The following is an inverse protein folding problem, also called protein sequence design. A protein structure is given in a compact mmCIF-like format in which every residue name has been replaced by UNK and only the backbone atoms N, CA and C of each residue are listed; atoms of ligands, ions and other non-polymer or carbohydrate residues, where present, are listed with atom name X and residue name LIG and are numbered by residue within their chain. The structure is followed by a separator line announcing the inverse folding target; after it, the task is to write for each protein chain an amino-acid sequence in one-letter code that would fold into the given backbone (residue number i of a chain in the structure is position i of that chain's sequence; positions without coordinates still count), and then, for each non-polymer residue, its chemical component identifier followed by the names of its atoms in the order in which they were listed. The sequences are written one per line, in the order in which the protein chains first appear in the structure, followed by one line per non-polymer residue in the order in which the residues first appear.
data_IF_774664913408
#
_entry.id   IF_774664913408
#
_cell.length_a   1.000
_cell.length_b   1.000
_cell.length_c   1.000
_cell.angle_alpha   90.00
_cell.angle_beta   90.00
_cell.angle_gamma   90.00
#
_symmetry.space_group_name_H-M   'P 1'
#
loop_
_entity.id
_entity.type
_entity.pdbx_description
1 polymer ?
#
# COMPACT_ATOMS: atom_id res chain seq x y z
N UNK A 1 13.92 12.73 5.10
CA UNK A 1 12.99 13.00 4.65
C UNK A 1 12.05 12.42 4.92
N UNK A 2 10.75 12.81 4.73
CA UNK A 2 9.77 12.26 5.36
C UNK A 2 9.57 10.87 4.73
N UNK A 3 9.27 9.36 5.14
CA UNK A 3 8.47 8.41 4.46
C UNK A 3 7.47 8.42 3.50
N UNK A 4 6.58 9.09 3.60
CA UNK A 4 5.94 9.57 2.68
C UNK A 4 6.24 9.93 1.40
N UNK A 5 6.87 10.93 1.24
CA UNK A 5 7.92 11.04 -0.11
C UNK A 5 8.78 10.30 -0.44
N UNK A 6 9.25 9.21 0.32
CA UNK A 6 10.38 8.36 -0.37
C UNK A 6 9.37 7.44 -1.24
N UNK A 7 8.19 6.89 -0.20
CA UNK A 7 7.04 6.14 -1.10
C UNK A 7 6.40 6.69 -2.31
N UNK A 8 6.28 8.23 -2.49
CA UNK A 8 5.59 8.44 -3.59
C UNK A 8 6.75 7.98 -4.80
N UNK A 9 8.02 8.67 -4.38
CA UNK A 9 9.16 8.37 -5.83
C UNK A 9 9.04 6.94 -5.91
N UNK A 10 8.83 6.32 -5.11
CA UNK A 10 8.55 4.89 -5.13
C UNK A 10 7.75 4.02 -6.72
N UNK A 11 6.56 4.65 -6.03
CA UNK A 11 5.50 4.15 -6.16
C UNK A 11 4.78 5.06 -7.66
N UNK A 12 5.29 5.96 -7.97
CA UNK A 12 4.66 6.59 -9.10
C UNK A 12 4.61 6.30 -10.38
N UNK A 13 5.73 5.49 -10.47
CA UNK A 13 5.76 4.86 -12.06
C UNK A 13 4.74 3.44 -12.25
N UNK A 14 4.36 2.75 -10.73
CA UNK A 14 3.52 1.92 -11.16
C UNK A 14 1.85 2.23 -11.01
N UNK A 15 1.64 3.50 -10.55
CA UNK A 15 0.24 4.04 -10.44
C UNK A 15 0.09 4.21 -11.89
N UNK A 16 -1.53 4.14 -12.88
CA UNK A 16 -1.83 4.28 -13.75
C UNK A 16 -1.91 5.92 -14.03
N UNK A 17 -1.70 6.10 -15.23
CA UNK A 17 -2.12 7.89 -15.16
C UNK A 17 -3.58 8.35 -14.99
N UNK A 18 -4.65 7.32 -15.46
CA UNK A 18 -5.82 8.06 -15.20
C UNK A 18 -6.58 7.62 -13.96
N UNK A 19 -6.00 6.72 -12.69
CA UNK A 19 -5.84 6.46 -11.58
C UNK A 19 -6.75 8.21 -10.82
N UNK A 20 -7.84 8.48 -10.46
CA UNK A 20 -8.00 10.32 -9.68
C UNK A 20 -7.28 9.75 -7.88
N UNK A 21 -7.13 8.40 -7.83
CA UNK A 21 -6.70 8.17 -6.66
C UNK A 21 -6.09 6.91 -6.46
N UNK A 22 -5.43 6.43 -5.54
CA UNK A 22 -4.23 5.04 -5.37
C UNK A 22 -4.22 4.81 -3.89
N UNK A 23 -4.92 4.15 -3.65
CA UNK A 23 -4.66 3.31 -2.17
C UNK A 23 -3.45 1.94 -1.86
N UNK A 24 -2.24 2.06 -1.11
CA UNK A 24 -1.58 1.02 -1.00
C UNK A 24 -1.78 0.72 0.20
N UNK A 25 -2.29 -0.83 0.32
CA UNK A 25 -1.94 -1.40 1.58
C UNK A 25 -0.50 -2.44 1.89
N UNK A 26 0.36 -1.76 3.28
CA UNK A 26 1.60 -2.59 3.47
C UNK A 26 1.45 -3.49 4.79
N UNK A 27 1.03 -4.45 5.01
CA UNK A 27 1.14 -4.86 6.30
C UNK A 27 2.46 -6.01 6.73
N UNK A 28 3.03 -5.46 7.18
CA UNK A 28 4.44 -5.56 7.57
C UNK A 28 4.26 -6.35 9.24
N UNK A 29 5.17 -7.60 8.99
CA UNK A 29 5.76 -7.88 10.46
C UNK A 29 7.09 -8.33 10.53
N UNK A 30 8.23 -8.69 11.57
CA UNK A 30 9.21 -9.06 11.16
C UNK A 30 9.67 -10.32 10.53
N UNK A 31 8.48 -10.94 9.97
CA UNK A 31 9.18 -12.71 9.36
C UNK A 31 8.18 -12.35 8.12
N UNK A 32 6.85 -11.50 8.20
CA UNK A 32 6.35 -11.63 6.80
C UNK A 32 5.69 -9.89 6.30
N UNK A 33 5.56 -10.05 5.07
CA UNK A 33 5.13 -8.75 4.25
C UNK A 33 4.02 -9.35 3.42
N UNK A 34 2.97 -8.23 3.35
CA UNK A 34 2.10 -8.15 1.82
C UNK A 34 1.31 -7.03 2.20
N UNK A 35 1.80 -6.33 0.12
CA UNK A 35 1.84 -5.33 -0.26
C UNK A 35 0.44 -5.39 -1.40
N UNK A 36 -0.27 -4.56 -1.16
CA UNK A 36 -1.32 -4.47 -2.61
C UNK A 36 -1.72 -3.05 -2.63
N UNK A 37 -2.12 -2.72 -4.13
CA UNK A 37 -2.93 -0.99 -3.90
C UNK A 37 -4.19 -1.75 -5.01
N UNK A 38 -5.25 -0.57 -4.63
CA UNK A 38 -6.32 -0.54 -5.36
C UNK A 38 -6.01 0.94 -6.09
N UNK A 39 -6.34 0.97 -7.27
CA UNK A 39 -6.39 2.59 -8.04
C UNK A 39 -7.94 3.02 -8.66
N UNK A 40 -8.53 3.93 -8.05
CA UNK A 40 -9.50 4.32 -8.57
C UNK A 40 -9.80 4.94 -9.92
N UNK A 41 -10.25 3.97 -10.90
CA UNK A 41 -10.60 4.67 -12.23
C UNK A 41 -12.16 4.70 -12.79
N UNK A 42 -12.33 5.34 -13.10
CA UNK A 42 -13.54 5.75 -13.58
C UNK A 42 -14.53 5.28 -12.19
N UNK A 43 -14.12 5.90 -11.10
CA UNK A 43 -15.03 5.88 -9.94
C UNK A 43 -15.29 4.11 -9.72
N UNK A 44 -14.13 3.35 -10.26
CA UNK A 44 -14.15 2.25 -9.50
C UNK A 44 -12.89 1.60 -9.02
N UNK A 45 -12.90 1.00 -8.19
CA UNK A 45 -11.58 0.69 -7.63
C UNK A 45 -10.87 -0.88 -8.06
N UNK A 46 -10.06 -0.49 -9.06
CA UNK A 46 -9.41 -1.63 -9.17
C UNK A 46 -7.82 -1.77 -8.62
N UNK A 47 -7.83 -3.64 -8.50
CA UNK A 47 -6.19 -3.90 -8.28
C UNK A 47 -5.06 -3.86 -8.85
N UNK A 48 -4.07 -3.86 -8.28
CA UNK A 48 -2.93 -4.16 -8.57
C UNK A 48 -2.56 -5.33 -9.76
N UNK A 49 -3.13 -6.37 -9.22
CA UNK A 49 -3.23 -7.83 -10.20
C UNK A 49 -3.92 -7.83 -11.37
N UNK A 50 -5.15 -7.30 -11.13
CA UNK A 50 -6.06 -6.97 -12.07
C UNK A 50 -5.38 -5.52 -12.96
N UNK A 51 -5.11 -5.06 -12.55
CA UNK A 51 -4.10 -3.41 -13.55
C UNK A 51 -2.86 -4.00 -14.09
N UNK A 52 -1.92 -5.06 -13.84
CA UNK A 52 -0.94 -6.04 -14.18
C UNK A 52 -1.66 -6.18 -15.78
N UNK A 53 -2.75 -7.28 -15.53
CA UNK A 53 -3.19 -7.69 -16.58
C UNK A 53 -3.86 -7.24 -17.81
N UNK A 54 -4.61 -5.85 -17.29
CA UNK A 54 -5.18 -4.68 -18.31
C UNK A 54 -3.92 -3.64 -19.20
N UNK A 55 -3.11 -3.67 -18.28
CA UNK A 55 -2.71 -2.26 -18.71
C UNK A 55 -1.19 -2.53 -18.70
N UNK A 56 -0.32 -3.94 -19.00
CA UNK A 56 0.92 -4.20 -19.09
C UNK A 56 1.36 -3.66 -17.78
N UNK A 57 1.38 -3.40 -16.74
CA UNK A 57 2.71 -2.85 -15.84
C UNK A 57 3.48 -4.72 -15.16
N UNK A 58 4.50 -4.39 -15.24
CA UNK A 58 5.46 -5.19 -15.20
C UNK A 58 5.41 -5.80 -13.52
N UNK A 59 5.80 -6.84 -13.48
CA UNK A 59 5.20 -7.76 -12.50
C UNK A 59 6.83 -7.24 -11.85
N UNK A 60 7.93 -7.26 -12.28
CA UNK A 60 9.14 -7.02 -11.38
C UNK A 60 9.02 -5.79 -11.23
N UNK A 61 8.73 -4.31 -11.92
CA UNK A 61 8.60 -3.18 -11.21
C UNK A 61 7.54 -2.84 -9.82
N UNK A 62 6.64 -3.67 -9.60
CA UNK A 62 5.19 -4.07 -8.70
C UNK A 62 6.00 -4.48 -7.95
N UNK A 63 6.64 -5.97 -7.89
CA UNK A 63 7.35 -6.45 -6.89
C UNK A 63 8.54 -5.23 -6.04
N UNK A 64 9.02 -5.10 -6.99
CA UNK A 64 10.38 -3.92 -6.83
C UNK A 64 10.12 -2.85 -6.05
N UNK A 65 9.16 -2.17 -6.39
CA UNK A 65 7.81 -0.87 -5.60
C UNK A 65 7.65 -1.40 -4.33
N UNK A 66 7.03 -2.70 -3.76
CA UNK A 66 6.53 -3.55 -3.15
C UNK A 66 7.36 -3.04 -1.98
N UNK A 67 8.70 -4.39 -2.11
CA UNK A 67 10.35 -4.42 -1.33
C UNK A 67 10.59 -3.06 -0.51
N UNK A 68 10.41 -2.04 -1.81
CA UNK A 68 11.15 -0.86 -1.43
C UNK A 68 9.90 -0.22 -0.64
N UNK A 69 8.96 -0.46 -0.72
CA UNK A 69 8.42 0.81 0.09
C UNK A 69 7.90 -0.10 2.08
N UNK A 70 8.32 -1.40 1.72
CA UNK A 70 8.41 -2.14 3.02
C UNK A 70 9.91 -1.82 3.32
N UNK A 71 10.75 -1.57 3.33
CA UNK A 71 11.82 -1.06 3.40
C UNK A 71 12.04 0.29 3.82
N UNK A 72 11.37 1.12 3.05
CA UNK A 72 11.26 2.87 3.57
C UNK A 72 10.61 2.38 5.16
N UNK A 73 9.36 1.55 5.37
CA UNK A 73 8.40 0.93 6.74
C UNK A 73 9.89 0.45 7.63
N UNK A 74 9.89 0.06 7.26
CA UNK A 74 11.02 -0.89 8.70
C UNK A 74 11.94 -0.53 8.91
N UNK A 75 12.83 0.56 8.43
CA UNK A 75 13.61 1.82 8.59
C UNK A 75 13.26 2.89 9.21
N UNK A 76 12.20 3.38 9.17
CA UNK A 76 11.42 4.05 10.09
C UNK A 76 11.16 4.19 11.39
N UNK A 77 10.95 5.28 12.03
CA UNK A 77 10.71 5.41 13.50
C UNK A 77 9.21 4.65 13.59
N UNK A 78 8.16 4.75 12.77
CA UNK A 78 7.26 4.10 12.56
C UNK A 78 6.73 2.54 12.79
N UNK A 79 8.02 1.61 12.58
CA UNK A 79 7.92 0.35 12.17
C UNK A 79 7.87 -0.13 13.92
N UNK A 80 7.00 -0.93 14.72
CA UNK A 80 7.30 -1.27 15.81
C UNK A 80 7.49 -3.39 15.62
N UNK A 81 8.09 -3.63 15.70
CA UNK A 81 8.73 -5.44 15.63
C UNK A 81 7.76 -6.07 16.13
N UNK A 82 7.27 -5.92 16.82
CA UNK A 82 6.49 -6.88 17.94
C UNK A 82 4.95 -6.87 17.17
N UNK A 83 4.46 -5.60 16.32
CA UNK A 83 3.08 -5.44 15.81
C UNK A 83 3.09 -6.12 14.25
N UNK A 84 1.64 -6.07 14.12
CA UNK A 84 1.46 -6.13 12.74
C UNK A 84 1.37 -4.85 11.96
N UNK A 85 2.00 -4.38 11.65
CA UNK A 85 2.22 -2.90 11.12
C UNK A 85 1.25 -3.10 10.01
N UNK A 86 -0.06 -1.78 9.64
CA UNK A 86 -0.38 -1.83 8.56
C UNK A 86 -0.25 -0.42 8.09
N UNK A 87 0.18 -0.14 7.03
CA UNK A 87 0.62 1.23 6.52
C UNK A 87 -0.21 1.43 5.44
N UNK A 88 -1.11 2.62 5.20
CA UNK A 88 -1.73 2.85 4.59
C UNK A 88 -0.98 4.03 3.93
N UNK A 89 -1.29 4.10 2.25
CA UNK A 89 -0.30 5.30 1.75
C UNK A 89 -1.32 5.98 0.77
N UNK A 90 -1.53 7.03 0.86
CA UNK A 90 -2.90 7.34 -0.50
C UNK A 90 -2.19 8.66 -1.23
N UNK A 91 -2.46 8.76 -2.38
CA UNK A 91 -2.03 9.18 -3.66
C UNK A 91 -3.09 9.42 -4.51
N UNK A 92 -3.20 10.82 -4.24
CA UNK A 92 -4.17 11.56 -4.99
C UNK A 92 -3.58 12.56 -5.45
N UNK A 93 -4.54 13.89 -6.33
CA UNK A 93 -3.89 15.26 -6.84
C UNK A 93 -3.24 16.34 -5.90
N UNK A 94 -4.45 15.74 -4.09
CA UNK A 94 -3.81 16.91 -3.11
C UNK A 94 -2.17 16.39 -2.87
N UNK A 95 -1.50 15.23 -3.21
CA UNK A 95 -0.48 14.67 -2.82
C UNK A 95 -0.77 13.51 -2.11
N UNK A 96 0.97 13.12 -1.11
CA UNK A 96 0.78 11.90 -0.34
C UNK A 96 0.50 11.86 0.73
N UNK A 97 0.06 11.19 1.54
CA UNK A 97 -0.60 10.71 2.87
C UNK A 97 0.08 9.25 3.02
N UNK A 98 0.55 8.94 4.15
CA UNK A 98 0.62 8.16 4.62
C UNK A 98 0.01 7.77 6.70
N UNK A 99 -0.58 6.86 6.46
CA UNK A 99 -1.11 6.37 7.46
C UNK A 99 -0.54 4.51 8.28
N UNK A 100 -0.45 4.95 9.88
CA UNK A 100 -0.25 3.64 10.47
C UNK A 100 -1.02 3.54 11.17
N UNK A 101 -1.29 1.51 11.78
CA UNK A 101 -2.02 1.12 12.45
C UNK A 101 -1.84 -0.08 12.80
N UNK A 102 -1.46 -0.45 13.99
CA UNK A 102 -0.84 -1.16 14.70
C UNK A 102 -1.84 -2.58 15.44
N UNK A 103 -1.31 -3.93 15.21
CA UNK A 103 -2.56 -4.84 15.38
C UNK A 103 -1.47 -5.68 16.71
N UNK A 104 -1.74 -6.21 17.00
CA UNK A 104 -1.61 -7.68 18.20
C UNK A 104 -1.06 -8.63 16.88
N UNK A 105 -0.42 -9.42 17.43
CA UNK A 105 0.10 -10.88 16.53
C UNK A 105 -1.08 -11.77 16.36
N UNK A 106 -2.02 -11.55 17.67
CA UNK A 106 -2.98 -13.03 17.66
C UNK A 106 -3.90 -12.27 16.99
N UNK A 107 -4.24 -10.96 16.49
CA UNK A 107 -5.15 -10.59 15.30
C UNK A 107 -4.96 -11.14 13.90
N UNK A 108 -6.83 -11.70 13.96
CA UNK A 108 -6.49 -12.69 12.24
C UNK A 108 -6.19 -11.31 11.23
N UNK A 109 -5.05 -11.68 10.43
CA UNK A 109 -4.59 -10.98 9.12
C UNK A 109 -5.98 -10.45 8.40
N UNK A 110 -6.38 -11.69 7.84
CA UNK A 110 -7.80 -11.57 7.38
C UNK A 110 -8.58 -10.91 7.22
N UNK A 111 -9.45 -10.71 8.95
CA UNK A 111 -10.08 -9.60 9.95
C UNK A 111 -9.51 -8.07 9.11
N UNK A 112 -7.89 -8.25 9.99
CA UNK A 112 -7.66 -6.92 9.69
C UNK A 112 -7.87 -6.46 7.85
N UNK A 113 -7.67 -6.64 6.94
CA UNK A 113 -7.31 -6.74 5.54
C UNK A 113 -9.09 -6.30 5.29
N UNK A 114 -9.61 -7.04 5.83
CA UNK A 114 -11.33 -7.30 5.29
C UNK A 114 -11.49 -5.76 5.89
N UNK A 115 -11.48 -5.23 7.02
CA UNK A 115 -11.97 -4.25 7.97
C UNK A 115 -11.25 -3.16 7.15
N UNK A 116 -9.98 -3.01 6.72
CA UNK A 116 -9.05 -2.38 6.28
C UNK A 116 -9.88 -1.62 4.99
N UNK A 117 -10.00 -2.57 3.91
CA UNK A 117 -10.60 -2.48 2.78
C UNK A 117 -11.99 -1.67 2.62
N UNK A 118 -13.29 -2.24 3.91
CA UNK A 118 -14.34 -1.83 3.97
C UNK A 118 -13.84 -0.44 4.31
N UNK A 119 -12.98 -0.17 4.97
CA UNK A 119 -12.92 1.62 5.46
C UNK A 119 -11.96 2.70 4.33
N UNK A 120 -10.88 1.51 3.66
CA UNK A 120 -10.84 2.91 2.43
C UNK A 120 -10.68 2.58 1.17
N UNK A 121 -11.78 1.75 0.79
CA UNK A 121 -11.91 0.98 -0.53
C UNK A 121 -13.36 0.63 -0.77
N UNK A 122 -14.03 0.78 0.03
CA UNK A 122 -15.80 0.71 -0.42
C UNK A 122 -16.54 1.40 0.54
N UNK A 123 -15.74 2.19 1.11
CA UNK A 123 -16.97 4.00 1.60
C UNK A 123 -17.11 4.70 0.93
#
# INVERSE_FOLDING_TARGET
MKPETLIFDKVRKIIPDNSDKTVFFAGITKTSQEVYFYSFINGQAVQCYALAEQYELDENELSEAFSEIVDIIKNSKLYIPEKYNVATASIDRSGTKLDMEYYDMDVSEYRIQKEWKKKHIDG
#
